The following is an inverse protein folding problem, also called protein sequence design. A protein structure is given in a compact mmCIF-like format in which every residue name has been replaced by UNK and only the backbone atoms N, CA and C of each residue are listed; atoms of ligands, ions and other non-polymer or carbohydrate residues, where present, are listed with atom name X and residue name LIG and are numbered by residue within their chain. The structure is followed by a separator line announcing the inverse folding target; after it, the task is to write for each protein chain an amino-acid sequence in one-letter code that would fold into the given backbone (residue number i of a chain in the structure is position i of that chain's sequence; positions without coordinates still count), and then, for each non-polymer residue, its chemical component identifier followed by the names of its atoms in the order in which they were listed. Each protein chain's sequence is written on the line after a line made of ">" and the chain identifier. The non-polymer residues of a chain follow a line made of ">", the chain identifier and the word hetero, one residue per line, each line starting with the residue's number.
data_IF_361210354020
#
_entry.id   IF_361210354020
#
_cell.length_a   1.000
_cell.length_b   1.000
_cell.length_c   1.000
_cell.angle_alpha   90.00
_cell.angle_beta   90.00
_cell.angle_gamma   90.00
#
_symmetry.space_group_name_H-M   'P 1'
#
loop_
_entity.id
_entity.type
_entity.pdbx_description
1 polymer ?
#
# COMPACT_ATOMS: atom_id res chain seq x y z
N UNK A 1 -23.76 26.79 6.54
CA UNK A 1 -23.66 27.16 5.45
C UNK A 1 -23.52 25.90 5.19
N UNK A 2 -24.27 25.28 4.17
CA UNK A 2 -23.90 23.84 3.34
C UNK A 2 -22.68 24.22 2.56
N UNK A 3 -21.53 22.84 2.73
CA UNK A 3 -20.59 22.92 2.07
C UNK A 3 -20.91 22.39 0.63
N UNK A 4 -20.81 23.24 -0.48
CA UNK A 4 -20.62 22.94 -1.96
C UNK A 4 -19.67 21.87 -2.14
N UNK A 5 -19.93 20.56 -2.19
CA UNK A 5 -18.98 19.66 -2.48
C UNK A 5 -18.76 19.07 -4.20
N UNK A 6 -19.17 19.73 -4.46
CA UNK A 6 -19.40 19.41 -6.12
C UNK A 6 -18.52 19.75 -7.10
N UNK A 7 -17.85 21.08 -6.16
CA UNK A 7 -16.90 21.84 -7.26
C UNK A 7 -15.71 21.78 -6.43
N UNK A 8 -14.35 21.24 -7.74
CA UNK A 8 -13.18 21.84 -7.10
C UNK A 8 -12.48 22.77 -6.49
N UNK A 9 -12.18 22.90 -5.48
CA UNK A 9 -11.56 24.09 -4.50
C UNK A 9 -10.59 24.64 -5.85
N UNK A 10 -10.12 25.86 -5.60
CA UNK A 10 -8.96 26.64 -6.34
C UNK A 10 -7.62 26.25 -5.98
N UNK A 11 -6.97 26.12 -6.89
CA UNK A 11 -5.53 25.95 -6.47
C UNK A 11 -4.86 26.34 -8.25
N UNK A 12 -3.70 26.44 -7.76
CA UNK A 12 -2.51 26.81 -9.20
C UNK A 12 -1.83 25.30 -9.58
N UNK A 13 -2.26 24.83 -10.82
CA UNK A 13 -1.92 23.66 -11.45
C UNK A 13 -0.57 23.83 -12.28
N UNK A 14 0.00 22.97 -11.87
CA UNK A 14 1.65 23.32 -12.66
C UNK A 14 1.63 22.02 -13.73
N UNK A 15 2.27 21.82 -14.60
CA UNK A 15 2.77 20.37 -15.58
C UNK A 15 3.68 20.34 -15.79
N UNK A 16 5.28 20.13 -15.15
CA UNK A 16 6.42 19.70 -15.15
C UNK A 16 7.18 18.91 -16.29
N UNK A 17 7.71 18.69 -16.66
CA UNK A 17 8.33 17.82 -17.61
C UNK A 17 9.85 17.29 -17.64
N UNK A 18 9.87 17.43 -16.19
CA UNK A 18 11.17 17.09 -15.73
C UNK A 18 10.78 17.08 -14.05
N UNK A 19 11.69 15.89 -13.57
CA UNK A 19 11.52 15.77 -11.95
C UNK A 19 12.28 16.74 -11.53
N UNK A 20 12.92 17.40 -12.00
CA UNK A 20 13.88 18.37 -11.43
C UNK A 20 13.19 19.97 -10.84
N UNK A 21 11.93 19.77 -12.27
CA UNK A 21 11.24 21.26 -11.89
C UNK A 21 9.76 20.85 -10.88
N UNK A 22 9.29 19.33 -10.85
CA UNK A 22 8.33 18.75 -10.01
C UNK A 22 8.97 19.13 -8.76
N UNK A 23 10.23 18.49 -8.49
CA UNK A 23 10.52 18.44 -7.31
C UNK A 23 11.33 20.04 -6.78
N UNK A 24 11.42 21.31 -7.53
CA UNK A 24 11.43 22.48 -7.52
C UNK A 24 10.37 22.89 -7.23
N UNK A 25 9.15 22.83 -7.46
CA UNK A 25 7.76 22.86 -6.80
C UNK A 25 7.08 22.48 -5.44
N UNK A 26 7.43 21.13 -5.86
CA UNK A 26 7.20 20.84 -4.26
C UNK A 26 7.50 21.22 -3.25
N UNK A 27 8.96 21.78 -3.47
CA UNK A 27 10.35 22.39 -2.35
C UNK A 27 9.88 23.64 -2.37
N UNK A 28 9.00 24.68 -3.28
CA UNK A 28 8.17 25.92 -3.00
C UNK A 28 7.25 26.03 -2.12
N UNK A 29 6.53 24.81 -2.77
CA UNK A 29 4.78 24.78 -2.13
C UNK A 29 4.70 24.15 -0.92
N UNK A 30 6.09 22.92 -0.56
CA UNK A 30 6.03 22.46 0.73
C UNK A 30 4.60 21.69 0.88
N UNK A 31 4.07 22.11 2.26
CA UNK A 31 3.07 21.04 2.81
C UNK A 31 1.47 21.60 1.81
N UNK A 32 1.70 22.65 1.09
CA UNK A 32 0.49 23.38 0.19
C UNK A 32 0.44 22.75 -1.10
N UNK A 33 1.94 21.89 -1.24
CA UNK A 33 1.83 21.36 -2.92
C UNK A 33 1.33 19.93 -2.51
N UNK A 34 0.90 19.42 -3.95
CA UNK A 34 0.11 18.56 -3.78
C UNK A 34 0.79 17.41 -5.32
N UNK A 35 1.79 16.71 -5.18
CA UNK A 35 2.13 16.00 -6.24
C UNK A 35 1.09 14.93 -7.00
N UNK A 36 0.19 15.36 -8.30
CA UNK A 36 -0.92 14.84 -8.69
C UNK A 36 -0.18 13.16 -9.60
N UNK A 37 -0.42 11.76 -9.60
CA UNK A 37 -0.34 11.09 -10.42
C UNK A 37 -1.48 10.89 -11.00
N UNK A 38 -2.17 9.83 -10.95
CA UNK A 38 -3.54 9.37 -11.68
C UNK A 38 -4.88 9.85 -11.53
N UNK A 39 -4.67 10.81 -10.28
CA UNK A 39 -5.77 11.06 -9.57
C UNK A 39 -6.94 10.52 -9.32
N UNK A 40 -6.75 9.04 -9.24
CA UNK A 40 -7.92 8.57 -8.80
C UNK A 40 -8.26 8.51 -7.45
N UNK A 41 -7.26 9.18 -6.48
CA UNK A 41 -7.60 9.21 -4.96
C UNK A 41 -7.91 10.56 -4.57
N UNK A 42 -7.16 11.17 -5.08
CA UNK A 42 -6.72 13.29 -5.18
C UNK A 42 -7.86 13.68 -4.90
N UNK A 43 -9.04 13.54 -6.10
CA UNK A 43 -9.96 14.73 -6.45
C UNK A 43 -11.00 14.46 -5.26
N UNK A 44 -11.15 13.34 -4.40
CA UNK A 44 -12.03 12.87 -3.31
C UNK A 44 -11.43 13.50 -2.42
N UNK A 45 -10.55 13.93 -1.92
CA UNK A 45 -9.63 14.85 -0.75
C UNK A 45 -9.71 16.38 -0.92
N UNK A 46 -10.02 16.72 -2.29
CA UNK A 46 -10.18 18.22 -2.68
C UNK A 46 -11.63 18.48 -2.65
N UNK A 47 -12.23 17.51 -3.20
CA UNK A 47 -13.95 17.72 -3.57
C UNK A 47 -14.84 17.64 -2.28
N UNK A 48 -14.04 17.15 -1.58
CA UNK A 48 -15.11 16.97 0.24
C UNK A 48 -13.88 17.82 1.12
N UNK A 49 -12.98 18.43 0.46
CA UNK A 49 -12.46 19.69 1.82
C UNK A 49 -11.32 18.73 2.74
N UNK A 50 -10.94 17.97 2.51
CA UNK A 50 -10.34 17.08 3.98
C UNK A 50 -8.60 17.44 3.71
N UNK A 51 -8.78 17.55 2.42
CA UNK A 51 -7.06 18.09 1.87
C UNK A 51 -7.43 19.36 1.36
N UNK A 52 -6.41 20.78 1.97
CA UNK A 52 -6.50 21.74 1.15
C UNK A 52 -5.19 22.05 0.72
N UNK A 53 -4.91 22.37 -0.25
CA UNK A 53 -3.69 22.61 -1.08
C UNK A 53 -3.58 24.15 -2.21
N UNK A 54 -2.49 24.74 -2.31
CA UNK A 54 -2.11 25.86 -3.11
C UNK A 54 -1.44 25.80 -4.59
N UNK A 55 -1.32 23.94 -4.40
CA UNK A 55 -0.71 23.90 -5.63
C UNK A 55 -0.54 22.24 -5.70
N UNK A 56 -1.20 21.78 -7.54
CA UNK A 56 -1.07 20.70 -7.71
C UNK A 56 -0.62 20.61 -8.97
N UNK A 57 1.00 19.79 -8.92
CA UNK A 57 2.16 19.59 -9.72
C UNK A 57 1.17 18.31 -10.49
N UNK A 58 0.93 18.08 -11.70
CA UNK A 58 0.96 17.13 -12.14
C UNK A 58 1.90 16.43 -12.78
N UNK A 59 2.07 15.20 -12.81
CA UNK A 59 3.36 14.76 -12.70
C UNK A 59 3.16 13.83 -14.15
N UNK A 60 1.99 13.98 -15.04
CA UNK A 60 1.85 13.10 -16.52
C UNK A 60 2.80 13.61 -17.64
N UNK A 61 3.22 14.83 -17.41
CA UNK A 61 4.33 14.89 -18.59
C UNK A 61 5.53 14.67 -18.37
N UNK A 62 5.99 13.84 -17.03
CA UNK A 62 7.54 13.65 -17.08
C UNK A 62 8.15 12.14 -17.08
N UNK A 63 8.37 11.90 -18.76
CA UNK A 63 8.19 10.73 -19.46
C UNK A 63 9.27 9.72 -18.13
N UNK A 64 10.51 10.57 -17.63
CA UNK A 64 11.15 9.43 -16.59
C UNK A 64 10.70 8.53 -15.91
N UNK A 65 9.74 9.33 -15.63
CA UNK A 65 8.50 8.28 -13.93
C UNK A 65 7.78 7.24 -14.69
N UNK A 66 7.73 7.34 -16.00
CA UNK A 66 6.88 6.29 -16.77
C UNK A 66 7.67 4.90 -16.68
N UNK A 67 7.15 3.53 -17.33
CA UNK A 67 7.61 2.69 -17.82
C UNK A 67 8.60 1.36 -17.05
N UNK A 68 8.61 0.14 -17.12
CA UNK A 68 8.66 -0.78 -16.75
C UNK A 68 10.37 -1.11 -17.11
N UNK A 69 11.80 -0.93 -16.39
CA UNK A 69 12.96 -1.66 -17.11
C UNK A 69 13.70 -2.39 -15.97
N UNK A 70 14.68 -3.44 -17.15
CA UNK A 70 15.34 -4.16 -16.19
C UNK A 70 16.45 -3.30 -15.70
N UNK A 71 17.25 -3.71 -14.26
CA UNK A 71 18.11 -3.37 -13.53
C UNK A 71 19.66 -4.07 -14.13
N UNK A 72 20.67 -3.63 -13.65
CA UNK A 72 21.73 -4.31 -13.73
C UNK A 72 22.29 -5.37 -13.06
N UNK A 73 21.56 -5.77 -12.14
CA UNK A 73 21.18 -6.61 -11.20
C UNK A 73 20.52 -7.83 -11.62
N UNK A 74 19.92 -7.76 -12.30
CA UNK A 74 18.69 -8.76 -13.18
C UNK A 74 17.29 -8.61 -12.75
N UNK A 75 17.33 -7.54 -11.88
CA UNK A 75 15.81 -6.96 -10.92
C UNK A 75 15.18 -6.10 -12.16
N UNK A 76 14.55 -5.57 -11.80
CA UNK A 76 13.37 -4.36 -12.32
C UNK A 76 13.42 -3.00 -11.91
N UNK A 77 13.23 -1.89 -12.59
CA UNK A 77 12.68 -0.66 -11.81
C UNK A 77 10.85 -0.46 -12.68
N UNK A 78 10.08 -0.09 -12.11
CA UNK A 78 9.19 0.19 -12.37
C UNK A 78 8.92 1.97 -11.72
N UNK A 79 8.89 2.76 -13.15
CA UNK A 79 8.39 4.25 -12.97
C UNK A 79 7.10 4.51 -11.62
N UNK A 80 7.24 5.80 -10.98
CA UNK A 80 5.87 5.96 -9.81
C UNK A 80 4.69 6.34 -10.88
N UNK A 81 4.56 6.51 -12.16
CA UNK A 81 3.73 6.74 -12.76
C UNK A 81 3.00 6.21 -13.96
N UNK A 82 3.93 4.53 -13.82
CA UNK A 82 3.31 3.54 -14.68
C UNK A 82 2.09 3.01 -13.88
N UNK A 83 1.13 2.68 -14.68
CA UNK A 83 -0.36 2.20 -14.90
C UNK A 83 -0.90 0.87 -13.94
N UNK A 84 -1.42 0.82 -13.25
CA UNK A 84 -1.45 -0.32 -12.34
C UNK A 84 -2.02 -1.33 -13.81
N UNK A 85 -2.71 -1.11 -14.69
CA UNK A 85 -2.96 -1.71 -15.60
C UNK A 85 -1.43 -2.33 -16.60
N UNK A 86 -0.81 -1.27 -17.11
CA UNK A 86 0.48 -1.98 -17.45
C UNK A 86 1.62 -2.82 -16.14
N UNK A 87 1.35 -2.39 -15.17
CA UNK A 87 1.68 -3.60 -13.66
C UNK A 87 1.75 -4.75 -13.96
N UNK A 88 0.17 -4.98 -14.19
CA UNK A 88 -0.87 -6.21 -14.28
C UNK A 88 -0.37 -6.95 -15.41
N UNK A 89 -0.07 -6.06 -16.50
CA UNK A 89 -0.28 -7.08 -17.88
C UNK A 89 1.52 -7.01 -18.30
N UNK A 90 2.35 -6.35 -17.75
CA UNK A 90 4.02 -6.45 -18.02
C UNK A 90 4.50 -8.03 -18.16
N UNK A 91 4.73 -8.29 -19.47
CA UNK A 91 5.43 -9.84 -19.44
C UNK A 91 6.22 -10.31 -18.35
N UNK A 92 7.23 -9.62 -17.88
CA UNK A 92 8.26 -9.58 -16.76
C UNK A 92 7.63 -9.88 -15.36
N UNK A 93 6.65 -8.97 -15.25
CA UNK A 93 6.17 -8.82 -13.74
C UNK A 93 5.04 -10.08 -13.64
N UNK A 94 4.47 -10.58 -14.74
CA UNK A 94 3.49 -11.89 -14.72
C UNK A 94 4.57 -12.93 -14.74
N UNK A 95 5.49 -13.14 -15.74
CA UNK A 95 6.43 -14.04 -15.42
C UNK A 95 7.36 -14.80 -13.91
N UNK A 96 7.83 -13.35 -13.68
CA UNK A 96 8.41 -13.16 -12.76
C UNK A 96 8.43 -12.59 -11.62
N UNK A 97 7.47 -11.73 -11.58
CA UNK A 97 7.26 -11.57 -10.28
C UNK A 97 4.99 -11.43 -10.10
N UNK A 98 4.96 -12.56 -10.16
CA UNK A 98 3.32 -12.74 -10.56
C UNK A 98 2.57 -12.46 -9.22
N UNK A 99 3.06 -12.18 -8.12
CA UNK A 99 2.33 -11.61 -7.11
C UNK A 99 2.11 -10.21 -6.99
N UNK A 100 3.01 -9.73 -7.61
CA UNK A 100 2.89 -7.96 -7.93
C UNK A 100 1.63 -7.49 -8.67
N UNK A 101 1.79 -8.84 -10.29
CA UNK A 101 0.48 -8.40 -11.26
C UNK A 101 -0.67 -8.84 -10.83
N UNK A 102 -0.59 -9.86 -10.15
CA UNK A 102 -1.76 -10.45 -9.02
C UNK A 102 -2.66 -9.23 -8.04
N UNK A 103 -1.64 -8.40 -7.84
CA UNK A 103 -2.52 -7.48 -6.71
C UNK A 103 -2.15 -6.18 -7.12
N UNK A 104 -1.76 -6.00 -8.57
CA UNK A 104 -2.26 -4.65 -8.89
C UNK A 104 -3.76 -5.31 -9.86
N UNK A 105 -4.02 -6.03 -10.12
CA UNK A 105 -4.66 -6.43 -11.44
C UNK A 105 -6.12 -6.67 -10.31
N UNK A 106 -5.97 -6.80 -9.00
CA UNK A 106 -7.27 -6.40 -7.91
C UNK A 106 -7.55 -5.46 -7.11
N UNK A 107 -6.71 -4.19 -7.80
CA UNK A 107 -7.05 -2.75 -7.49
C UNK A 107 -8.07 -2.07 -8.43
N UNK A 108 -8.94 -1.81 -7.09
CA UNK A 108 -10.39 -1.03 -7.91
C UNK A 108 -11.18 -1.65 -9.14
N UNK A 109 -11.44 -0.83 -9.93
CA UNK A 109 -11.54 -1.30 -11.24
C UNK A 109 -10.73 -1.50 -12.51
N UNK A 110 -11.23 -2.05 -13.75
CA UNK A 110 -10.24 -2.18 -14.64
C UNK A 110 -9.92 -0.09 -15.47
N UNK A 111 -11.21 0.20 -15.17
CA UNK A 111 -10.90 1.61 -16.05
C UNK A 111 -10.16 2.43 -14.91
N UNK A 112 -10.57 2.07 -13.71
CA UNK A 112 -9.67 3.14 -12.57
C UNK A 112 -8.34 2.32 -12.65
N UNK A 113 -7.68 1.62 -12.84
CA UNK A 113 -6.43 1.24 -13.18
C UNK A 113 -5.87 1.18 -14.01
N UNK A 114 -6.95 1.55 -15.37
CA UNK A 114 -5.79 2.29 -16.51
C UNK A 114 -5.43 3.87 -16.22
N UNK A 115 -6.18 4.74 -15.45
CA UNK A 115 -5.80 5.36 -14.89
C UNK A 115 -4.55 6.03 -13.32
N UNK A 116 -4.89 4.65 -12.55
CA UNK A 116 -4.35 4.70 -11.19
C UNK A 116 -2.53 4.59 -11.18
N UNK A 117 -2.04 5.27 -11.23
CA UNK A 117 -0.18 4.51 -11.19
C UNK A 117 0.15 4.17 -10.00
N UNK A 118 1.67 3.25 -9.97
CA UNK A 118 1.93 2.94 -9.20
C UNK A 118 2.19 2.89 -7.83
N UNK A 119 2.88 4.65 -7.98
CA UNK A 119 3.49 5.45 -6.81
C UNK A 119 2.08 6.30 -6.24
N UNK A 120 1.10 6.13 -6.82
CA UNK A 120 -0.11 6.93 -6.54
C UNK A 120 -0.68 5.69 -5.66
N UNK A 121 -0.68 4.47 -5.88
CA UNK A 121 -1.44 3.46 -4.97
C UNK A 121 -0.41 3.20 -3.58
N UNK A 122 0.87 3.33 -4.10
CA UNK A 122 1.30 3.22 -2.41
C UNK A 122 1.66 4.64 -1.72
N UNK A 123 1.16 5.24 -2.21
CA UNK A 123 1.31 6.98 -1.69
C UNK A 123 -0.40 7.09 -0.81
N UNK A 124 -1.31 6.53 -1.35
CA UNK A 124 -2.64 5.85 -1.11
C UNK A 124 -2.13 6.90 1.12
N UNK A 125 -3.62 7.70 0.72
CA UNK A 125 -3.27 7.86 2.55
C UNK A 125 -5.01 7.16 2.98
N UNK A 126 -5.00 7.19 3.92
CA UNK A 126 -6.14 6.45 4.73
C UNK A 126 -7.81 6.43 4.35
N UNK A 127 -8.57 5.54 4.23
CA UNK A 127 -9.58 5.24 4.10
C UNK A 127 -10.56 5.23 4.77
N UNK A 128 -10.55 5.84 6.31
CA UNK A 128 -11.73 6.02 7.43
C UNK A 128 -12.43 6.76 7.14
N UNK A 129 -14.14 6.11 7.00
CA UNK A 129 -15.43 6.57 6.95
C UNK A 129 -15.41 8.49 7.58
N UNK A 130 -14.63 8.37 8.98
CA UNK A 130 -14.66 9.19 9.52
C UNK A 130 -14.03 10.90 9.14
N UNK A 131 -12.70 10.17 8.93
CA UNK A 131 -11.62 11.08 8.39
C UNK A 131 -12.17 11.63 6.79
N UNK A 132 -12.47 10.92 5.83
CA UNK A 132 -12.93 11.35 4.86
C UNK A 132 -14.36 12.31 5.27
N UNK A 133 -15.10 11.68 5.93
CA UNK A 133 -16.36 12.68 6.16
C UNK A 133 -16.38 13.79 6.53
N UNK A 134 -14.99 14.49 7.06
CA UNK A 134 -14.24 15.54 7.40
C UNK A 134 -14.31 16.17 9.29
N UNK A 135 -14.72 14.82 9.47
CA UNK A 135 -14.79 14.88 11.49
C UNK A 135 -13.69 15.31 11.75
N UNK A 136 -13.31 16.05 12.99
CA UNK A 136 -12.27 16.37 13.55
C UNK A 136 -11.21 15.58 14.61
N UNK A 137 -11.41 14.25 13.80
CA UNK A 137 -10.16 13.43 14.31
C UNK A 137 -8.88 13.93 14.63
N UNK A 138 -8.49 12.80 15.73
CA UNK A 138 -6.84 13.02 15.91
C UNK A 138 -6.20 13.22 14.49
N UNK A 139 -6.05 12.11 13.64
CA UNK A 139 -5.78 12.76 12.27
C UNK A 139 -5.57 13.82 10.96
N UNK A 140 -7.39 14.44 12.10
CA UNK A 140 -7.47 15.67 11.16
C UNK A 140 -7.08 17.14 12.04
N UNK A 141 -6.42 16.41 13.24
CA UNK A 141 -5.65 17.96 14.43
C UNK A 141 -7.26 18.19 15.75
N UNK A 142 -7.96 17.20 15.79
CA UNK A 142 -8.89 17.30 16.91
C UNK A 142 -8.08 16.34 17.98
N UNK A 143 -9.06 15.75 18.69
CA UNK A 143 -9.12 14.86 20.09
C UNK A 143 -9.94 13.29 20.12
N UNK A 144 -10.46 13.03 19.04
CA UNK A 144 -10.90 11.96 19.20
C UNK A 144 -10.60 11.17 17.81
N UNK A 145 -10.59 9.53 18.21
CA UNK A 145 -11.15 8.86 17.34
C UNK A 145 -12.33 8.63 16.94
N UNK A 146 -13.11 9.02 15.79
CA UNK A 146 -15.00 8.47 15.94
C UNK A 146 -14.74 6.98 15.70
N UNK A 147 -13.81 6.66 14.96
CA UNK A 147 -13.73 4.91 14.36
C UNK A 147 -13.60 4.17 15.73
N UNK A 148 -13.24 4.62 16.92
CA UNK A 148 -12.71 4.03 18.40
C UNK A 148 -13.65 4.48 19.23
N UNK A 149 -14.69 4.14 19.06
CA UNK A 149 -16.13 4.91 20.00
C UNK A 149 -17.00 3.06 20.52
N UNK A 150 -17.78 2.89 21.32
CA UNK A 150 -18.45 1.97 21.74
C UNK A 150 -19.42 1.61 20.33
N UNK A 151 -20.15 2.85 19.79
CA UNK A 151 -20.93 2.40 18.59
C UNK A 151 -20.31 2.88 17.31
N UNK A 152 -19.14 3.00 17.20
CA UNK A 152 -18.04 3.31 15.74
C UNK A 152 -18.26 2.10 14.94
N UNK A 153 -18.68 2.62 13.63
CA UNK A 153 -18.81 1.45 12.41
C UNK A 153 -17.50 1.31 12.16
N UNK A 154 -16.53 0.00 12.75
CA UNK A 154 -15.32 0.01 12.65
C UNK A 154 -14.91 -1.50 12.29
N UNK A 155 -15.59 -2.29 10.95
CA UNK A 155 -15.35 -3.67 10.52
C UNK A 155 -13.92 -3.48 9.40
N UNK A 156 -13.96 -2.28 9.06
CA UNK A 156 -12.49 -2.47 8.29
C UNK A 156 -11.13 -1.81 8.90
N UNK A 157 -11.32 -1.08 10.16
CA UNK A 157 -10.36 -0.64 11.02
C UNK A 157 -9.75 -2.32 10.81
N UNK A 158 -7.77 -1.38 11.70
CA UNK A 158 -6.91 -2.22 11.84
C UNK A 158 -7.39 -3.55 13.56
N UNK A 159 -6.41 -4.48 13.87
CA UNK A 159 -5.90 -5.61 14.89
C UNK A 159 -4.62 -5.09 15.03
N UNK A 160 -3.59 -4.31 14.90
CA UNK A 160 -2.56 -4.51 15.10
C UNK A 160 -2.27 -3.24 14.64
N UNK A 161 -1.36 -2.53 16.10
CA UNK A 161 -0.41 -1.14 15.61
C UNK A 161 -2.07 0.62 15.85
N UNK A 162 -3.21 -0.25 16.36
CA UNK A 162 -3.41 1.11 16.73
C UNK A 162 -2.50 1.75 17.92
N UNK A 163 -2.58 3.57 17.87
CA UNK A 163 -2.66 4.20 18.81
C UNK A 163 -3.63 4.99 18.77
N UNK A 164 -3.40 6.81 18.63
CA UNK A 164 -4.60 7.05 18.19
C UNK A 164 -5.25 7.42 17.19
N UNK A 165 -4.76 6.31 16.26
CA UNK A 165 -5.64 6.27 15.09
C UNK A 165 -5.45 4.70 14.76
N UNK A 166 -7.05 4.30 14.22
CA UNK A 166 -7.13 2.86 13.94
C UNK A 166 -7.34 2.56 12.73
N UNK A 167 -7.11 3.41 11.91
CA UNK A 167 -7.29 3.63 10.38
C UNK A 167 -6.30 2.12 9.60
N UNK A 168 -6.71 1.43 8.56
CA UNK A 168 -5.45 0.72 7.80
C UNK A 168 -5.02 1.44 6.56
N UNK A 169 -3.47 0.89 6.53
CA UNK A 169 -3.10 0.96 5.07
C UNK A 169 -3.88 1.02 3.62
N UNK A 170 -4.42 1.25 2.82
CA UNK A 170 -5.47 0.78 1.62
C UNK A 170 -5.17 -0.04 0.49
N UNK A 171 -3.57 0.23 0.46
CA UNK A 171 -3.04 0.05 -0.85
C UNK A 171 -3.01 -1.96 -0.95
N UNK A 172 -3.24 -2.34 -2.23
CA UNK A 172 -3.47 -3.57 -2.30
C UNK A 172 -1.88 -4.01 -2.77
N UNK A 173 -1.24 -3.52 -3.44
CA UNK A 173 0.10 -3.98 -4.03
C UNK A 173 1.50 -3.52 -2.87
N UNK A 174 1.16 -2.85 -1.67
CA UNK A 174 1.82 -2.63 -0.49
C UNK A 174 2.79 -3.84 -0.13
N UNK A 175 1.60 -5.07 0.63
CA UNK A 175 1.79 -6.50 1.15
C UNK A 175 2.94 -6.98 0.03
N UNK A 176 2.46 -7.01 -1.58
CA UNK A 176 3.33 -7.55 -3.08
C UNK A 176 4.87 -7.15 -2.90
N UNK A 177 4.82 -5.71 -2.42
CA UNK A 177 6.27 -5.14 -2.47
C UNK A 177 7.03 -5.59 -1.41
N UNK A 178 6.56 -5.68 -0.03
CA UNK A 178 7.37 -6.12 0.96
C UNK A 178 7.18 -7.61 1.02
N UNK A 179 6.67 -8.21 -0.07
CA UNK A 179 7.11 -9.54 -0.19
C UNK A 179 8.10 -9.75 -0.93
N UNK A 180 8.16 -9.07 -2.14
CA UNK A 180 9.10 -9.03 -2.85
C UNK A 180 10.77 -8.21 -2.56
N UNK A 181 10.46 -7.80 -1.31
CA UNK A 181 12.00 -6.95 -0.82
C UNK A 181 12.27 -5.90 -1.63
N UNK A 182 10.98 -5.36 -2.21
CA UNK A 182 10.94 -4.07 -3.02
C UNK A 182 11.92 -2.97 -2.07
N UNK A 183 12.40 -2.13 -3.26
CA UNK A 183 13.39 -0.84 -2.76
C UNK A 183 12.32 0.81 -3.01
N UNK A 184 11.85 1.73 -1.96
CA UNK A 184 11.15 2.46 -3.09
C UNK A 184 12.11 3.88 -3.10
N UNK A 185 12.51 4.10 -4.31
CA UNK A 185 13.39 5.47 -4.53
C UNK A 185 12.26 6.90 -4.17
N UNK A 186 12.92 7.72 -4.24
CA UNK A 186 12.34 8.40 -3.58
C UNK A 186 13.33 9.84 -3.87
N UNK A 187 12.96 11.14 -4.55
CA UNK A 187 14.06 12.19 -4.64
C UNK A 187 13.37 12.92 -4.46
N UNK A 188 14.70 14.13 -3.72
CA UNK A 188 14.12 15.64 -3.55
C UNK A 188 14.90 16.66 -3.52
N UNK A 189 15.27 18.09 -3.53
CA UNK A 189 16.22 18.53 -4.12
C UNK A 189 17.48 18.24 -3.27
N UNK A 190 17.75 17.69 -2.29
CA UNK A 190 19.21 17.32 -1.76
C UNK A 190 19.69 15.63 -2.42
N UNK A 191 18.43 15.47 -3.70
CA UNK A 191 19.40 14.14 -4.51
C UNK A 191 18.43 12.98 -3.99
N UNK A 192 18.68 11.86 -4.62
CA UNK A 192 17.88 10.26 -4.82
C UNK A 192 18.15 9.33 -3.95
N UNK A 193 17.13 8.96 -2.73
CA UNK A 193 17.55 7.92 -1.65
C UNK A 193 16.74 6.81 -1.81
N UNK A 194 17.24 5.64 -1.38
CA UNK A 194 16.41 4.34 -1.64
C UNK A 194 16.10 3.74 -0.32
N UNK A 195 14.79 3.39 -0.29
CA UNK A 195 14.44 3.07 1.54
C UNK A 195 14.02 1.59 1.35
N UNK A 196 13.82 0.47 1.75
CA UNK A 196 13.61 -0.52 1.81
C UNK A 196 11.87 -0.67 2.25
N UNK A 197 10.81 -1.13 1.39
CA UNK A 197 9.58 -1.01 1.02
C UNK A 197 8.61 -1.62 2.59
N UNK A 198 9.17 -2.55 3.29
CA UNK A 198 8.70 -2.46 4.47
C UNK A 198 8.65 -1.32 5.49
N UNK A 199 9.98 -0.12 5.11
CA UNK A 199 10.11 1.47 6.41
C UNK A 199 9.67 2.15 5.08
N UNK A 200 9.05 2.06 4.23
CA UNK A 200 8.24 3.35 3.35
C UNK A 200 6.99 3.55 4.48
N UNK A 201 6.13 2.86 4.69
CA UNK A 201 4.85 3.29 5.56
C UNK A 201 5.36 2.84 7.10
N UNK A 202 4.37 4.35 7.43
CA UNK A 202 4.96 4.27 8.65
C UNK A 202 3.26 4.54 9.77
N UNK A 203 3.33 4.35 10.70
CA UNK A 203 1.97 4.41 11.23
C UNK A 203 2.08 5.37 12.61
N UNK A 204 0.57 5.78 12.67
CA UNK A 204 0.46 6.76 13.75
C UNK A 204 0.87 7.12 15.08
N UNK A 205 1.99 6.35 15.75
CA UNK A 205 2.49 6.40 16.39
C UNK A 205 3.90 7.44 16.24
N UNK A 206 4.27 7.60 14.81
CA UNK A 206 5.42 7.72 14.35
C UNK A 206 5.10 9.92 13.95
N UNK A 207 4.04 9.45 12.91
CA UNK A 207 3.03 10.50 12.65
C UNK A 207 2.19 10.04 12.01
N UNK A 208 0.84 10.93 12.63
CA UNK A 208 -0.62 10.57 12.49
C UNK A 208 -1.07 10.98 11.40
N UNK A 209 -0.71 11.97 10.76
CA UNK A 209 -0.73 12.71 9.64
C UNK A 209 -0.68 12.15 8.36
N UNK A 210 0.00 11.49 8.38
CA UNK A 210 0.55 10.77 6.75
C UNK A 210 0.93 8.98 6.91
N UNK A 211 0.78 8.57 6.11
CA UNK A 211 0.86 6.97 5.92
C UNK A 211 2.16 6.90 5.38
N UNK A 212 3.10 7.62 5.31
CA UNK A 212 4.58 7.18 4.26
C UNK A 212 5.57 8.41 4.80
N UNK A 213 6.87 8.44 4.66
CA UNK A 213 8.18 8.54 5.33
C UNK A 213 7.99 9.87 3.94
N UNK A 214 7.20 10.13 2.65
CA UNK A 214 7.96 11.08 2.14
C UNK A 214 6.66 12.25 3.07
N UNK A 215 8.10 13.45 3.19
CA UNK A 215 8.29 14.49 4.03
C UNK A 215 7.45 15.69 2.42
N UNK A 216 7.46 17.20 3.23
CA UNK A 216 6.82 17.80 2.03
C UNK A 216 8.26 18.49 1.18
N UNK A 217 8.22 18.49 0.21
CA UNK A 217 9.20 18.34 -1.28
C UNK A 217 9.82 16.63 -1.44
N UNK A 218 9.16 16.04 -0.82
CA UNK A 218 9.52 14.54 -1.78
C UNK A 218 8.48 14.01 -2.97
N UNK A 219 9.20 13.42 -3.82
CA UNK A 219 8.56 12.69 -4.67
C UNK A 219 9.09 10.92 -5.02
N UNK A 220 8.54 10.49 -5.09
CA UNK A 220 8.21 9.00 -5.60
C UNK A 220 8.59 8.76 -6.66
N UNK A 221 10.02 8.63 -7.01
CA UNK A 221 10.39 8.31 -8.31
C UNK A 221 10.46 7.13 -8.85
N UNK A 222 10.29 6.00 -8.20
CA UNK A 222 10.71 4.78 -8.37
C UNK A 222 10.39 3.34 -7.99
N UNK A 223 10.04 2.06 -7.99
CA UNK A 223 10.03 1.20 -7.23
C UNK A 223 11.08 -0.08 -7.99
N UNK A 224 12.09 -0.21 -7.15
CA UNK A 224 13.09 -1.46 -7.69
C UNK A 224 12.33 -2.38 -7.02
N UNK A 225 12.46 -3.82 -7.88
CA UNK A 225 12.51 -4.92 -7.40
C UNK A 225 13.64 -5.94 -7.74
N UNK A 226 14.44 -6.16 -6.78
CA UNK A 226 15.47 -7.06 -7.11
C UNK A 226 15.43 -8.52 -7.55
N UNK A 227 16.54 -9.61 -8.23
CA UNK A 227 15.90 -10.86 -8.86
C UNK A 227 15.70 -11.61 -7.80
N UNK A 228 16.28 -11.52 -6.79
CA UNK A 228 16.33 -11.98 -5.38
C UNK A 228 15.47 -13.40 -5.23
N UNK A 229 13.76 -12.84 -5.79
CA UNK A 229 12.37 -13.61 -5.38
C UNK A 229 12.01 -13.63 -7.31
N UNK A 230 12.77 -13.70 -8.20
CA UNK A 230 12.31 -13.60 -9.01
C UNK A 230 11.91 -15.08 -9.23
N UNK A 231 10.67 -15.58 -9.76
CA UNK A 231 10.21 -17.08 -10.00
C UNK A 231 10.38 -17.88 -8.95
N UNK A 232 10.03 -17.13 -7.92
CA UNK A 232 9.75 -17.77 -6.35
C UNK A 232 8.37 -18.52 -6.57
N UNK A 233 7.98 -19.20 -5.66
CA UNK A 233 6.24 -19.91 -5.15
C UNK A 233 5.55 -18.43 -4.87
N UNK A 234 4.53 -17.82 -5.15
CA UNK A 234 3.90 -16.96 -5.14
C UNK A 234 2.38 -17.31 -4.68
N UNK A 235 2.21 -16.67 -3.68
CA UNK A 235 0.34 -16.35 -2.95
C UNK A 235 0.17 -14.60 -3.47
N UNK A 236 -0.91 -14.72 -3.56
CA UNK A 236 -1.59 -12.83 -3.26
C UNK A 236 -3.28 -13.27 -3.07
N UNK A 237 -3.73 -13.17 -1.98
CA UNK A 237 -5.24 -12.70 -1.98
C UNK A 237 -5.91 -11.73 -1.37
N UNK A 238 -6.45 -11.17 -1.71
CA UNK A 238 -7.23 -9.99 -1.18
C UNK A 238 -8.98 -10.50 -1.41
N UNK A 239 -9.18 -9.93 0.08
CA UNK A 239 -10.61 -10.51 0.73
C UNK A 239 -11.07 -9.30 0.57
N UNK A 240 -12.31 -9.01 -0.16
CA UNK A 240 -13.49 -8.09 -0.11
C UNK A 240 -14.55 -7.94 -0.24
N UNK A 241 -16.01 -7.33 0.11
CA UNK A 241 -16.85 -7.27 -0.22
C UNK A 241 -17.46 -7.30 -1.11
N UNK A 242 -17.18 -7.05 -2.03
CA UNK A 242 -16.75 -7.12 -3.86
C UNK A 242 -16.09 -7.17 -4.97
N UNK A 243 -15.95 -7.97 -5.83
CA UNK A 243 -14.93 -8.73 -6.40
C UNK A 243 -14.46 -7.49 -7.18
N UNK A 244 -14.76 -6.27 -7.54
CA UNK A 244 -14.48 -5.29 -7.70
C UNK A 244 -14.96 -3.90 -7.60
N UNK A 245 -13.64 -2.78 -7.42
CA UNK A 245 -14.05 -1.66 -7.23
C UNK A 245 -14.35 -1.55 -5.29
N UNK A 246 -13.24 -2.32 -4.94
CA UNK A 246 -13.30 -2.58 -2.79
C UNK A 246 -12.00 -2.80 -2.80
N UNK A 247 -12.54 -2.06 -1.54
CA UNK A 247 -10.70 -2.21 -0.90
C UNK A 247 -10.49 -3.34 -0.24
N UNK A 248 -9.35 -3.82 0.37
CA UNK A 248 -9.69 -5.36 1.29
C UNK A 248 -10.08 -5.28 2.70
N UNK A 249 -10.85 -6.04 3.06
CA UNK A 249 -10.84 -6.36 4.87
C UNK A 249 -9.23 -7.00 5.23
N UNK A 250 -8.72 -7.74 4.64
CA UNK A 250 -7.52 -8.68 4.19
C UNK A 250 -6.82 -8.84 3.45
N UNK A 251 -6.04 -8.15 3.02
CA UNK A 251 -4.96 -9.08 2.09
C UNK A 251 -3.34 -9.73 2.56
N UNK A 252 -2.86 -10.70 1.53
CA UNK A 252 -1.95 -11.23 2.24
C UNK A 252 -0.92 -11.80 1.41
N UNK A 253 0.37 -11.47 1.05
CA UNK A 253 1.15 -11.59 0.19
C UNK A 253 2.31 -12.42 0.46
N UNK A 254 2.91 -13.23 -0.19
CA UNK A 254 3.92 -14.05 0.07
C UNK A 254 5.11 -14.62 -1.40
N UNK A 255 6.28 -14.85 -0.74
CA UNK A 255 7.34 -15.00 -1.72
C UNK A 255 7.95 -15.97 -1.00
N UNK A 256 7.97 -17.25 -1.48
CA UNK A 256 8.74 -18.69 -1.14
C UNK A 256 9.45 -19.46 -1.34
N UNK A 257 10.32 -19.96 -1.62
CA UNK A 257 11.42 -20.67 -2.41
C UNK A 257 11.09 -22.24 -1.34
N UNK A 258 10.62 -23.15 -1.95
CA UNK A 258 10.72 -24.60 -1.87
C UNK A 258 11.91 -25.82 -1.96
N UNK A 259 12.10 -26.54 -1.00
CA UNK A 259 13.07 -27.64 -1.79
C UNK A 259 12.73 -28.69 -0.80
N UNK A 260 13.15 -30.01 -1.45
CA UNK A 260 12.68 -30.93 -1.15
C UNK A 260 11.17 -31.38 0.10
N UNK A 261 10.21 -30.65 -0.20
CA UNK A 261 8.71 -30.41 0.12
C UNK A 261 8.62 -29.33 1.32
N UNK A 262 10.11 -28.46 1.37
CA UNK A 262 10.46 -27.97 3.31
C UNK A 262 10.61 -26.29 2.52
N UNK A 263 10.08 -25.46 3.35
CA UNK A 263 10.36 -24.34 2.92
C UNK A 263 11.70 -23.74 3.06
N UNK A 264 12.80 -23.04 2.39
CA UNK A 264 14.08 -22.68 2.29
C UNK A 264 14.43 -21.33 3.00
N UNK A 265 13.31 -20.74 2.13
CA UNK A 265 13.04 -18.66 2.60
C UNK A 265 11.66 -18.64 2.37
N UNK A 266 11.38 -17.82 2.94
CA UNK A 266 9.90 -17.52 2.54
C UNK A 266 9.85 -15.60 3.49
N UNK A 267 9.25 -15.01 2.43
CA UNK A 267 8.99 -13.23 2.93
C UNK A 267 7.13 -13.55 2.67
N UNK A 268 6.41 -13.14 3.84
CA UNK A 268 4.64 -12.96 4.19
C UNK A 268 5.17 -11.71 4.74
N UNK A 269 3.42 -11.11 3.98
CA UNK A 269 3.31 -9.73 4.73
C UNK A 269 1.60 -9.67 4.74
N UNK A 270 1.48 -9.04 5.54
CA UNK A 270 -0.28 -8.70 4.94
C UNK A 270 -0.47 -7.30 5.18
N UNK A 271 -1.96 -6.95 4.80
CA UNK A 271 -2.32 -5.48 4.83
C UNK A 271 -4.00 -5.84 4.64
N UNK A 272 -4.37 -4.19 5.51
CA UNK A 272 -5.62 -3.61 5.55
C UNK A 272 -6.07 -4.39 7.11
N UNK A 273 -5.01 -4.97 8.18
CA UNK A 273 -5.04 -4.91 9.55
C UNK A 273 -4.45 -3.88 10.49
N UNK A 274 -3.55 -3.04 10.05
CA UNK A 274 -2.83 -2.20 10.87
C UNK A 274 -2.56 -0.65 9.89
N UNK A 275 -2.54 0.00 10.11
CA UNK A 275 -1.55 1.60 9.52
C UNK A 275 -0.90 1.32 8.91
N UNK A 276 0.10 0.02 8.84
CA UNK A 276 1.23 -0.02 7.81
C UNK A 276 1.16 -1.43 7.76
N UNK A 277 1.31 -1.76 6.41
CA UNK A 277 1.28 -3.00 5.76
C UNK A 277 2.80 -3.43 7.03
N UNK A 278 2.52 -5.61 7.32
CA UNK A 278 2.86 -6.12 8.20
C UNK A 278 3.96 -6.86 8.13
N UNK A 279 5.10 -7.09 8.14
CA UNK A 279 6.11 -8.33 7.12
C UNK A 279 6.26 -8.85 8.60
N UNK A 280 5.44 -10.30 8.54
CA UNK A 280 5.39 -11.03 9.75
C UNK A 280 6.79 -11.76 9.90
N UNK A 281 7.75 -11.61 10.23
CA UNK A 281 8.90 -11.91 10.09
C UNK A 281 8.83 -12.95 11.26
N UNK A 282 8.45 -13.34 12.72
CA UNK A 282 8.49 -14.14 13.49
C UNK A 282 7.84 -15.55 12.98
N UNK A 283 6.55 -15.06 11.88
CA UNK A 283 6.05 -16.40 10.94
C UNK A 283 6.61 -16.73 10.31
N UNK A 284 7.83 -16.22 9.07
CA UNK A 284 8.51 -16.34 8.61
C UNK A 284 9.27 -17.35 9.33
N UNK A 285 10.23 -16.65 10.31
CA UNK A 285 11.60 -18.03 11.60
C UNK A 285 10.75 -18.40 11.64
N UNK A 286 9.82 -18.94 11.68
CA UNK A 286 8.67 -20.23 12.75
C UNK A 286 8.61 -21.37 11.56
N UNK A 287 8.41 -21.09 10.06
CA UNK A 287 8.52 -21.89 9.08
C UNK A 287 9.49 -22.30 8.14
N UNK A 288 10.53 -21.44 8.16
CA UNK A 288 11.66 -22.20 7.27
C UNK A 288 12.68 -23.33 8.38
N UNK A 289 12.36 -24.44 6.89
CA UNK A 289 12.66 -25.59 7.34
C UNK A 289 11.84 -26.84 7.63
N UNK A 290 10.51 -26.29 7.43
CA UNK A 290 9.58 -27.13 7.56
C UNK A 290 8.60 -26.78 6.64
N UNK A 291 7.94 -28.59 6.88
CA UNK A 291 7.44 -28.90 5.31
C UNK A 291 5.73 -27.92 5.49
N UNK A 292 6.53 -28.43 3.89
CA UNK A 292 4.49 -27.36 3.14
C UNK A 292 3.59 -28.61 3.62
N UNK A 293 2.78 -28.09 4.61
CA UNK A 293 1.73 -29.24 4.61
C UNK A 293 0.90 -28.37 5.71
N UNK A 294 -0.60 -29.06 6.46
CA UNK A 294 -1.53 -28.45 7.27
C UNK A 294 -0.84 -28.09 8.33
N UNK A 295 0.13 -28.81 9.22
CA UNK A 295 0.28 -28.36 10.57
C UNK A 295 1.37 -26.91 10.59
N UNK A 296 2.04 -27.55 9.65
CA UNK A 296 3.15 -25.71 9.44
C UNK A 296 2.23 -24.48 9.33
N UNK A 297 0.94 -24.57 8.61
CA UNK A 297 0.23 -23.86 8.10
C UNK A 297 -0.52 -23.36 8.94
N UNK A 298 -1.16 -24.02 9.98
CA UNK A 298 -1.93 -24.08 11.34
C UNK A 298 -0.92 -22.93 12.26
N UNK A 299 -0.13 -23.94 12.78
CA UNK A 299 1.36 -22.90 13.28
C UNK A 299 1.86 -21.60 13.44
N UNK A 300 1.53 -21.61 11.98
CA UNK A 300 1.94 -20.07 11.09
C UNK A 300 0.62 -19.32 10.75
N UNK A 301 -0.75 -20.01 10.80
CA UNK A 301 -1.62 -19.01 10.74
C UNK A 301 -2.00 -18.18 12.39
N UNK A 302 -1.63 -19.43 12.97
CA UNK A 302 -1.94 -18.98 14.85
C UNK A 302 -0.68 -18.21 15.37
N UNK A 303 0.15 -18.27 14.79
CA UNK A 303 1.37 -16.97 14.98
C UNK A 303 1.40 -15.68 14.63
N UNK A 304 0.60 -16.01 13.57
CA UNK A 304 0.18 -14.53 12.51
C UNK A 304 -1.18 -13.35 13.11
N UNK A 305 -1.58 -14.25 14.33
CA UNK A 305 -2.96 -13.33 14.63
C UNK A 305 -2.63 -12.80 16.51
N UNK A 306 -1.33 -13.70 16.91
CA UNK A 306 -0.83 -13.80 17.98
C UNK A 306 -0.78 -11.65 18.24
N UNK A 307 -1.48 -11.53 19.66
CA UNK A 307 -1.80 -9.78 19.90
C UNK A 307 -2.27 -9.22 18.69
N UNK A 308 -3.15 -9.90 18.42
CA UNK A 308 -4.60 -9.11 17.59
C UNK A 308 -5.18 -8.40 18.38
N UNK A 309 -5.75 -7.14 18.74
CA UNK A 309 -7.17 -6.48 19.10
C UNK A 309 -8.04 -6.18 18.29
N UNK A 310 -9.34 -7.02 17.91
CA UNK A 310 -10.14 -6.16 16.98
C UNK A 310 -10.64 -5.74 17.66
N UNK A 311 -11.36 -4.55 17.60
CA UNK A 311 -12.37 -3.42 17.71
C UNK A 311 -14.08 -3.93 17.84
N UNK A 312 -15.00 -3.22 17.88
CA UNK A 312 -16.40 -3.60 17.96
C UNK A 312 -16.87 -4.42 16.96
N UNK A 313 -16.85 -3.92 15.86
CA UNK A 313 -17.00 -4.99 14.65
C UNK A 313 -16.43 -5.32 13.64
N UNK A 314 -14.94 -5.72 13.38
CA UNK A 314 -13.88 -6.50 13.31
C UNK A 314 -13.25 -7.96 13.78
N UNK A 315 -13.74 -8.17 14.93
CA UNK A 315 -13.46 -9.45 14.91
C UNK A 315 -13.36 -11.00 14.20
N UNK A 316 -14.13 -10.81 13.37
CA UNK A 316 -14.25 -11.30 11.80
C UNK A 316 -12.87 -11.27 11.29
N UNK A 317 -11.81 -10.56 11.01
CA UNK A 317 -10.26 -10.51 10.32
C UNK A 317 -9.54 -11.31 10.92
N UNK A 318 -9.90 -11.63 12.18
CA UNK A 318 -8.67 -12.62 12.78
C UNK A 318 -8.78 -13.92 12.35
N UNK A 319 -9.94 -14.68 13.02
CA UNK A 319 -9.92 -15.78 11.79
C UNK A 319 -9.54 -15.78 9.88
N UNK A 320 -10.08 -14.33 10.09
CA UNK A 320 -9.46 -14.50 8.21
C UNK A 320 -8.45 -14.45 7.69
N UNK A 321 -7.50 -13.30 8.50
CA UNK A 321 -6.10 -13.37 8.21
C UNK A 321 -5.57 -14.44 8.86
N UNK A 322 -6.00 -15.36 9.79
CA UNK A 322 -5.23 -16.17 10.41
C UNK A 322 -5.27 -17.59 9.06
N UNK A 323 -6.85 -17.72 8.57
CA UNK A 323 -6.77 -18.80 6.84
C UNK A 323 -6.04 -18.09 5.97
N UNK A 324 -6.08 -16.52 5.73
CA UNK A 324 -5.28 -16.48 4.73
C UNK A 324 -3.93 -16.32 4.38
N UNK A 325 -3.29 -16.35 5.82
CA UNK A 325 -2.11 -16.85 5.95
C UNK A 325 -1.22 -18.41 6.10
N UNK A 326 -2.51 -19.19 6.33
CA UNK A 326 -2.36 -20.79 6.25
C UNK A 326 -2.50 -21.31 4.75
N UNK A 327 -3.15 -20.51 4.14
CA UNK A 327 -3.55 -20.86 2.59
C UNK A 327 -2.15 -20.12 1.86
N UNK A 328 -1.45 -19.60 2.74
CA UNK A 328 -0.05 -18.64 1.67
C UNK A 328 1.21 -19.37 2.48
N UNK A 329 1.01 -20.74 3.02
CA UNK A 329 1.72 -21.60 3.74
C UNK A 329 1.62 -23.09 2.57
N UNK A 330 0.67 -23.58 2.42
CA UNK A 330 0.10 -24.76 2.41
C UNK A 330 -0.17 -24.66 0.87
N UNK A 331 -0.09 -23.83 0.19
CA UNK A 331 -1.34 -23.77 -1.21
C UNK A 331 -2.62 -23.22 -0.75
N UNK A 332 -3.42 -22.94 -2.00
CA UNK A 332 -4.97 -22.98 -1.96
C UNK A 332 -5.32 -24.53 -2.79
N UNK A 333 -6.36 -25.29 -1.80
CA UNK A 333 -6.23 -26.77 -2.78
C UNK A 333 -7.57 -26.34 -3.82
N UNK A 334 -7.05 -27.36 -4.97
CA UNK A 334 -7.74 -26.89 -5.82
C UNK A 334 -8.98 -27.18 -5.62
#
# INVERSE_FOLDING_TARGET
>A
MAVIRDMMPDFELYQPTTIADAVALLGRYGKDGWALGGGMDTFDWLKDRVKRVKAVIDLSGIEELRGIRPTEDGGIEIGAMTTLTEVATHPDIRERYWVLAEAARRVASPQIRNQATIGGNVCQDARCWYYRGGLPCYRAGGNTCFADTPTAINREHCLFGADRCVAVNPSDTAPALIALDAKMVIVNSRGERVVDAEDFWIGPSVDITRMTILAPGDLMKAIRIPATWANAEFYFEKVSDRKSWDFPLVNVAAAKVVRDGRIERIRLAVNAVSAKPMRLVGVEESVIGEPVNEDTAEMAGQAAVWGARPLNYNHFKVPLMKNLVKRAIRGVEA
#
